data_IF_545008492908
#
_entry.id   IF_545008492908
#
_cell.length_a   1.000
_cell.length_b   1.000
_cell.length_c   1.000
_cell.angle_alpha   90.00
_cell.angle_beta   90.00
_cell.angle_gamma   90.00
#
_symmetry.space_group_name_H-M   'P 1'
#
loop_
_entity.id
_entity.type
_entity.pdbx_description
1 polymer ?
#
# COMPACT_ATOMS: atom_id res chain seq x y z
N UNK A 1 7.56 -9.72 73.08
CA UNK A 1 6.55 -10.65 72.77
C UNK A 1 6.61 -9.83 71.26
N UNK A 2 7.27 -10.43 70.56
CA UNK A 2 7.56 -9.53 69.35
C UNK A 2 6.37 -10.14 68.15
N UNK A 3 5.44 -8.87 67.68
CA UNK A 3 4.05 -9.47 66.45
C UNK A 3 5.29 -9.52 65.54
N UNK A 4 5.13 -11.09 64.47
CA UNK A 4 5.65 -11.39 63.29
C UNK A 4 5.07 -11.07 62.53
N UNK A 5 5.50 -9.54 62.13
CA UNK A 5 5.44 -8.91 60.75
C UNK A 5 4.48 -9.46 59.54
N UNK A 6 3.61 -9.46 58.90
CA UNK A 6 3.85 -9.45 57.93
C UNK A 6 4.84 -10.22 56.34
N UNK A 7 4.14 -11.64 56.73
CA UNK A 7 4.98 -12.46 55.53
C UNK A 7 3.84 -12.15 54.62
N UNK A 8 3.45 -11.37 53.91
CA UNK A 8 3.18 -10.59 52.95
C UNK A 8 4.05 -10.87 51.70
N UNK A 9 4.81 -12.32 51.34
CA UNK A 9 5.31 -12.38 50.37
C UNK A 9 4.54 -12.69 49.02
N UNK A 10 4.19 -11.20 48.71
CA UNK A 10 3.43 -11.23 47.47
C UNK A 10 4.69 -11.78 46.36
N UNK A 11 4.36 -13.62 46.18
CA UNK A 11 4.56 -13.83 44.82
C UNK A 11 3.52 -13.08 44.26
N UNK A 12 3.89 -11.81 43.38
CA UNK A 12 3.43 -11.26 42.25
C UNK A 12 4.42 -12.50 41.55
N UNK A 13 3.84 -13.41 40.68
CA UNK A 13 4.09 -14.67 39.82
C UNK A 13 4.13 -13.48 38.93
N UNK A 14 5.15 -12.86 38.38
CA UNK A 14 5.95 -12.21 37.31
C UNK A 14 4.96 -13.02 35.85
N UNK A 15 3.52 -12.72 35.94
CA UNK A 15 3.22 -12.47 34.67
C UNK A 15 3.63 -11.96 33.91
N UNK A 16 4.08 -13.35 32.56
CA UNK A 16 5.19 -13.04 31.34
C UNK A 16 3.66 -12.37 30.61
N UNK A 17 4.15 -10.96 30.46
CA UNK A 17 3.15 -10.29 29.55
C UNK A 17 3.28 -11.10 28.42
N UNK A 18 2.14 -11.48 28.11
CA UNK A 18 2.22 -12.07 26.64
C UNK A 18 1.62 -11.09 25.37
N UNK A 19 0.87 -9.90 25.84
CA UNK A 19 1.10 -8.66 24.99
C UNK A 19 2.17 -8.29 24.60
N UNK A 20 3.25 -8.18 25.46
CA UNK A 20 4.58 -7.51 25.21
C UNK A 20 4.89 -8.81 24.47
N UNK A 21 5.20 -9.40 24.43
CA UNK A 21 5.72 -10.95 23.92
C UNK A 21 5.62 -10.77 22.42
N UNK A 22 4.17 -10.93 22.24
CA UNK A 22 3.18 -11.00 21.04
C UNK A 22 3.60 -9.77 20.01
N UNK A 23 3.86 -8.69 20.89
CA UNK A 23 4.42 -7.28 20.21
C UNK A 23 5.88 -7.53 19.73
N UNK A 24 7.17 -8.04 20.58
CA UNK A 24 7.91 -8.30 20.57
C UNK A 24 8.32 -8.79 18.91
N UNK A 25 7.77 -10.31 18.96
CA UNK A 25 7.93 -11.17 17.63
C UNK A 25 7.12 -10.58 16.64
N UNK A 26 6.02 -9.81 16.69
CA UNK A 26 5.62 -8.74 15.69
C UNK A 26 6.55 -8.15 15.18
N UNK A 27 6.99 -7.14 16.08
CA UNK A 27 8.31 -6.42 15.52
C UNK A 27 9.25 -7.28 14.51
N UNK A 28 9.83 -7.84 15.38
CA UNK A 28 10.63 -9.15 14.92
C UNK A 28 10.43 -9.45 13.56
N UNK A 29 9.21 -10.07 13.21
CA UNK A 29 8.57 -10.40 11.83
C UNK A 29 8.41 -9.09 10.85
N UNK A 30 7.99 -7.86 11.22
CA UNK A 30 8.38 -6.84 10.54
C UNK A 30 9.72 -7.02 9.63
N UNK A 31 10.85 -6.66 10.81
CA UNK A 31 12.07 -6.33 10.69
C UNK A 31 13.04 -7.53 9.67
N UNK A 32 12.78 -8.57 10.24
CA UNK A 32 13.16 -9.51 9.10
C UNK A 32 12.60 -9.66 7.62
N UNK A 33 10.90 -9.03 7.52
CA UNK A 33 10.26 -9.00 6.02
C UNK A 33 11.23 -7.41 5.52
N UNK A 34 11.38 -6.69 6.37
CA UNK A 34 12.35 -5.42 5.58
C UNK A 34 13.81 -5.97 5.37
N UNK A 35 14.62 -6.93 6.13
CA UNK A 35 15.23 -7.55 5.67
C UNK A 35 15.77 -7.84 4.46
N UNK A 36 14.59 -8.72 4.69
CA UNK A 36 14.82 -10.14 3.61
C UNK A 36 14.08 -9.35 1.59
N UNK A 37 13.66 -8.42 1.85
CA UNK A 37 13.13 -7.51 0.47
C UNK A 37 14.32 -7.46 -0.60
N UNK A 38 15.44 -6.84 0.19
CA UNK A 38 16.35 -6.55 -0.86
C UNK A 38 17.12 -8.02 -1.77
N UNK A 39 16.53 -8.98 -1.04
CA UNK A 39 17.49 -10.20 -1.55
C UNK A 39 16.17 -11.21 -2.39
N UNK A 40 14.63 -11.23 -1.91
CA UNK A 40 14.33 -12.41 -2.17
C UNK A 40 13.23 -11.34 -3.01
N UNK A 41 13.25 -11.40 -4.26
CA UNK A 41 12.42 -10.41 -5.15
C UNK A 41 10.93 -11.38 -4.80
N UNK A 42 10.54 -12.15 -4.75
CA UNK A 42 8.75 -12.69 -4.29
C UNK A 42 8.68 -11.28 -3.10
N UNK A 43 9.24 -11.08 -1.86
CA UNK A 43 8.93 -10.34 -0.94
C UNK A 43 8.64 -9.01 -1.50
N UNK A 44 9.77 -8.37 -2.27
CA UNK A 44 10.14 -7.43 -3.04
C UNK A 44 8.73 -6.83 -3.61
N UNK A 45 8.22 -8.42 -4.50
CA UNK A 45 7.02 -8.07 -5.66
C UNK A 45 5.96 -8.03 -4.82
N UNK A 46 5.41 -8.58 -3.42
CA UNK A 46 4.28 -8.82 -2.67
C UNK A 46 4.25 -7.61 -2.32
N UNK A 47 5.33 -6.58 -1.70
CA UNK A 47 5.06 -5.57 -1.01
C UNK A 47 4.79 -4.16 -2.20
N UNK A 48 5.06 -4.05 -3.16
CA UNK A 48 5.16 -3.52 -4.38
C UNK A 48 3.26 -4.07 -4.61
N UNK A 49 2.61 -4.97 -4.33
CA UNK A 49 1.63 -5.24 -5.03
C UNK A 49 0.62 -4.61 -3.98
N UNK A 50 0.50 -4.47 -2.67
CA UNK A 50 -0.46 -3.93 -1.94
C UNK A 50 -0.18 -2.39 -2.23
N UNK A 51 0.25 -1.85 -3.11
CA UNK A 51 0.19 -0.38 -3.60
C UNK A 51 -0.56 -0.13 -4.71
N UNK A 52 -0.89 -1.25 -5.30
CA UNK A 52 -1.71 -1.58 -6.57
C UNK A 52 -2.81 -1.86 -6.57
N UNK A 53 -3.35 -2.37 -5.66
CA UNK A 53 -4.61 -3.50 -5.27
C UNK A 53 -4.38 -4.95 -6.45
N UNK A 54 -3.21 -5.31 -6.38
CA UNK A 54 -2.84 -6.63 -6.71
C UNK A 54 -2.56 -7.68 -5.63
N UNK A 55 -3.01 -7.30 -4.84
CA UNK A 55 -2.60 -8.44 -3.68
C UNK A 55 -3.62 -9.96 -3.92
N UNK A 56 -3.32 -11.27 -3.76
CA UNK A 56 -3.95 -12.04 -3.45
C UNK A 56 -5.32 -11.99 -2.97
N UNK A 57 -5.42 -11.55 -2.00
CA UNK A 57 -6.96 -11.36 -0.65
C UNK A 57 -6.77 -10.15 0.10
N UNK A 58 -7.44 -9.87 0.78
CA UNK A 58 -7.79 -8.78 1.86
C UNK A 58 -6.84 -9.02 2.86
N UNK A 59 -6.61 -10.40 3.39
CA UNK A 59 -5.66 -10.80 4.65
C UNK A 59 -4.93 -10.56 4.52
N UNK A 60 -3.82 -11.18 3.63
CA UNK A 60 -2.63 -10.74 3.04
C UNK A 60 -2.34 -8.87 2.47
N UNK A 61 -3.13 -8.37 2.01
CA UNK A 61 -3.33 -6.81 2.22
C UNK A 61 -2.79 -6.40 3.34
N UNK A 62 -3.65 -6.81 4.40
CA UNK A 62 -3.83 -6.40 5.74
C UNK A 62 -2.96 -6.53 6.57
N UNK A 63 -2.47 -7.86 6.85
CA UNK A 63 -1.17 -7.70 7.20
C UNK A 63 -0.01 -7.60 6.76
N UNK A 64 0.07 -6.41 5.86
CA UNK A 64 1.10 -5.46 5.09
C UNK A 64 1.04 -4.37 6.03
N UNK A 65 0.08 -4.24 6.33
CA UNK A 65 -0.41 -2.21 6.90
C UNK A 65 0.87 -1.69 7.86
N UNK A 66 1.24 -2.81 9.03
CA UNK A 66 2.03 -2.51 9.63
C UNK A 66 3.80 -2.23 9.33
N UNK A 67 3.94 -2.96 7.93
CA UNK A 67 5.43 -2.48 7.44
C UNK A 67 4.97 -0.91 6.73
N UNK A 68 6.18 -0.34 7.04
CA UNK A 68 6.15 1.00 6.88
C UNK A 68 5.96 1.32 5.22
N UNK A 69 5.43 1.90 4.92
CA UNK A 69 5.19 2.04 3.49
C UNK A 69 6.32 3.08 2.85
N UNK A 70 7.28 3.79 3.22
CA UNK A 70 8.41 4.80 2.69
C UNK A 70 9.36 4.27 2.57
N UNK A 71 9.92 5.03 1.60
CA UNK A 71 11.36 5.52 1.26
C UNK A 71 11.84 4.57 0.17
N UNK A 72 11.70 3.12 0.47
CA UNK A 72 11.85 2.13 -0.40
C UNK A 72 11.24 2.30 -1.82
N UNK A 73 10.27 2.40 -2.30
CA UNK A 73 9.48 2.19 -3.43
C UNK A 73 9.25 3.61 -4.00
N UNK A 74 9.87 4.00 -5.48
CA UNK A 74 8.99 4.77 -6.28
C UNK A 74 8.31 4.70 -6.81
N UNK A 75 7.29 5.31 -6.16
CA UNK A 75 5.60 4.81 -6.62
C UNK A 75 5.54 6.38 -7.11
N UNK A 76 5.30 6.45 -8.67
CA UNK A 76 4.97 7.44 -9.34
C UNK A 76 3.13 7.53 -9.98
N UNK A 77 1.96 8.21 -10.10
CA UNK A 77 1.15 8.20 -10.73
C UNK A 77 0.74 9.52 -12.11
N UNK A 78 -0.19 8.77 -12.50
CA UNK A 78 -0.19 9.93 -13.69
C UNK A 78 -1.98 9.76 -14.11
N UNK A 79 -2.37 11.04 -14.41
CA UNK A 79 -3.39 10.42 -14.64
C UNK A 79 -3.78 11.90 -16.14
N UNK A 80 -4.36 11.08 -16.53
CA UNK A 80 -4.59 11.17 -18.16
C UNK A 80 -6.48 11.13 -18.80
N UNK A 81 -6.72 12.47 -19.58
CA UNK A 81 -7.73 12.35 -19.86
C UNK A 81 -8.90 11.57 -20.61
N UNK A 82 -7.78 10.97 -21.09
CA UNK A 82 -7.93 9.67 -22.45
C UNK A 82 -7.45 8.25 -22.47
N UNK A 83 -7.87 7.77 -22.91
CA UNK A 83 -7.60 6.04 -22.79
C UNK A 83 -6.55 5.94 -22.71
N UNK A 84 -5.48 4.86 -22.51
CA UNK A 84 -4.28 4.64 -22.85
C UNK A 84 -4.36 4.25 -24.12
N UNK A 85 -3.46 4.64 -24.73
CA UNK A 85 -2.48 4.57 -26.33
C UNK A 85 -3.61 5.33 -27.12
N UNK A 86 -4.58 6.55 -26.73
CA UNK A 86 -5.07 7.68 -27.91
C UNK A 86 -3.99 8.69 -27.33
N UNK A 87 -2.99 8.78 -28.42
CA UNK A 87 -1.82 9.65 -27.80
C UNK A 87 -2.20 11.44 -28.46
N UNK A 88 -3.20 12.05 -28.35
CA UNK A 88 -2.55 13.11 -28.20
C UNK A 88 -1.01 13.51 -28.63
N UNK A 89 -0.48 14.04 -29.28
CA UNK A 89 1.08 14.84 -29.14
C UNK A 89 1.17 15.64 -28.05
N UNK A 90 1.09 14.55 -27.11
CA UNK A 90 0.98 15.70 -25.43
C UNK A 90 2.53 15.30 -24.88
N UNK A 91 3.29 16.22 -25.05
CA UNK A 91 5.00 16.79 -24.65
C UNK A 91 5.23 16.29 -23.59
N UNK A 92 4.25 15.94 -22.65
CA UNK A 92 4.46 16.24 -21.03
C UNK A 92 3.82 15.12 -20.20
N UNK A 93 4.92 13.82 -19.92
CA UNK A 93 4.48 12.75 -19.04
C UNK A 93 4.20 13.69 -17.87
N UNK A 94 3.76 14.30 -17.40
CA UNK A 94 3.10 14.63 -15.98
C UNK A 94 3.44 13.85 -14.64
N UNK A 95 4.42 12.41 -14.67
CA UNK A 95 4.12 11.78 -13.69
C UNK A 95 4.70 12.85 -11.93
N UNK A 96 3.78 11.96 -11.24
CA UNK A 96 3.53 12.76 -9.80
C UNK A 96 4.45 11.79 -8.76
N UNK A 97 5.13 12.19 -8.09
CA UNK A 97 5.98 11.58 -6.96
C UNK A 97 4.33 11.30 -5.36
N UNK A 98 4.35 9.81 -5.18
CA UNK A 98 3.52 9.68 -4.09
C UNK A 98 4.15 8.82 -2.77
N UNK A 99 4.40 9.44 -2.19
CA UNK A 99 5.22 9.05 -0.81
C UNK A 99 4.50 8.20 -0.17
N UNK A 100 2.85 8.14 0.20
CA UNK A 100 2.34 7.18 0.97
C UNK A 100 1.23 6.74 0.42
N UNK A 101 1.00 5.64 0.10
CA UNK A 101 -0.12 4.64 -0.75
C UNK A 101 -0.46 5.71 -2.34
N UNK A 102 -0.25 5.34 -2.82
CA UNK A 102 -0.72 5.81 -4.51
C UNK A 102 -1.82 5.94 -4.57
N UNK A 103 -2.74 4.54 -4.00
CA UNK A 103 -4.13 4.62 -4.66
C UNK A 103 -4.66 5.52 -3.40
N UNK A 104 -4.65 6.33 -2.73
CA UNK A 104 -5.44 7.14 -1.75
C UNK A 104 -5.41 8.96 -2.41
N UNK A 105 -4.51 8.70 -3.30
CA UNK A 105 -5.00 10.00 -4.65
C UNK A 105 -5.97 9.66 -5.27
N UNK A 106 -6.55 8.77 -5.72
CA UNK A 106 -7.93 9.16 -6.69
C UNK A 106 -8.92 8.77 -5.81
N UNK A 107 -9.11 7.81 -3.95
CA UNK A 107 -9.87 7.45 -3.24
C UNK A 107 -10.36 8.33 -2.30
N UNK A 108 -9.02 9.07 -1.20
CA UNK A 108 -9.12 10.13 -0.37
C UNK A 108 -8.42 11.51 -0.52
N UNK A 109 -7.42 11.72 -1.23
CA UNK A 109 -7.08 12.62 -1.16
C UNK A 109 -7.29 14.21 -1.96
N UNK A 110 -7.08 15.21 -1.78
CA UNK A 110 -7.59 16.33 -2.79
C UNK A 110 -7.49 16.10 -4.07
N UNK A 111 -7.01 14.99 -5.08
CA UNK A 111 -6.97 14.67 -6.23
C UNK A 111 -8.31 14.40 -6.37
N UNK A 112 -9.03 13.97 -5.68
CA UNK A 112 -10.84 13.69 -5.19
C UNK A 112 -10.99 14.66 -5.70
N UNK A 113 -10.94 15.73 -5.61
CA UNK A 113 -11.78 16.98 -6.29
C UNK A 113 -11.66 17.72 -7.41
N UNK A 114 -10.05 17.66 -7.66
CA UNK A 114 -9.52 17.64 -9.17
C UNK A 114 -9.87 16.29 -10.06
N UNK A 115 -10.38 15.66 -9.84
CA UNK A 115 -11.07 14.40 -10.83
C UNK A 115 -12.16 14.52 -11.25
N UNK A 116 -13.22 14.16 -9.89
CA UNK A 116 -14.18 14.53 -9.29
C UNK A 116 -15.52 15.80 -9.82
N UNK A 117 -14.69 16.78 -9.97
CA UNK A 117 -15.14 18.20 -10.19
C UNK A 117 -15.71 18.28 -11.83
N UNK A 118 -15.14 18.02 -12.78
CA UNK A 118 -15.68 17.70 -13.80
C UNK A 118 -16.47 16.00 -14.57
N UNK A 119 -17.12 16.05 -13.64
CA UNK A 119 -17.88 14.60 -13.92
C UNK A 119 -17.27 13.78 -15.28
N UNK A 120 -15.83 13.45 -15.49
CA UNK A 120 -15.65 12.69 -16.34
C UNK A 120 -14.83 11.77 -16.06
N UNK A 121 -14.70 10.94 -17.53
CA UNK A 121 -13.66 9.72 -17.00
C UNK A 121 -12.66 10.39 -17.15
N UNK A 122 -11.65 9.39 -16.44
CA UNK A 122 -9.67 9.60 -16.36
C UNK A 122 -9.64 8.47 -16.28
N UNK A 123 -8.12 8.44 -16.80
CA UNK A 123 -7.18 6.89 -16.62
C UNK A 123 -6.09 7.71 -15.67
N UNK A 124 -5.91 6.93 -14.95
CA UNK A 124 -5.45 6.86 -13.47
C UNK A 124 -3.74 5.65 -13.80
N UNK A 125 -2.68 5.98 -14.27
CA UNK A 125 -1.38 4.95 -13.80
C UNK A 125 -0.74 4.96 -12.80
N UNK A 126 -0.27 3.89 -12.43
CA UNK A 126 0.44 4.06 -11.04
C UNK A 126 1.91 2.76 -11.33
N UNK A 127 2.73 3.32 -11.38
CA UNK A 127 4.32 3.01 -11.45
C UNK A 127 4.94 2.54 -10.29
N UNK A 128 5.10 1.85 -9.60
CA UNK A 128 5.85 1.39 -8.67
C UNK A 128 7.25 0.84 -8.94
N UNK A 129 8.63 1.41 -8.18
CA UNK A 129 9.56 0.58 -8.49
C UNK A 129 10.42 0.12 -7.37
N UNK A 130 10.93 -0.78 -7.07
CA UNK A 130 12.29 -1.13 -6.00
C UNK A 130 13.05 -1.87 -7.09
N UNK A 131 14.79 -1.29 -6.71
CA UNK A 131 15.50 -2.28 -7.69
C UNK A 131 14.97 -2.31 -9.28
N UNK A 132 15.41 -3.03 -9.79
CA UNK A 132 15.44 -4.32 -10.51
C UNK A 132 13.50 -4.23 -10.97
N UNK A 133 13.05 -4.06 -10.04
CA UNK A 133 11.45 -4.55 -10.32
C UNK A 133 10.68 -3.07 -10.20
N UNK A 134 9.89 -3.13 -11.18
CA UNK A 134 8.98 -2.46 -11.96
C UNK A 134 7.61 -2.87 -12.21
N UNK A 135 6.41 -2.69 -11.16
CA UNK A 135 5.07 -3.01 -11.67
C UNK A 135 4.47 -1.63 -11.88
N UNK A 136 3.71 -2.01 -13.14
CA UNK A 136 2.62 -0.81 -13.58
C UNK A 136 1.37 -1.23 -13.29
N UNK A 137 0.26 -0.49 -13.24
CA UNK A 137 -1.07 -0.72 -13.00
C UNK A 137 -1.93 0.31 -13.26
N UNK A 138 -2.67 0.31 -14.31
CA UNK A 138 -4.20 0.65 -15.24
C UNK A 138 -5.00 0.82 -14.55
N UNK A 139 -6.07 1.93 -14.71
CA UNK A 139 -7.01 2.07 -13.61
C UNK A 139 -8.40 3.17 -14.78
N UNK A 140 -9.40 2.79 -14.44
CA UNK A 140 -10.58 3.69 -15.63
C UNK A 140 -11.04 4.19 -14.44
N UNK A 141 -10.96 5.37 -14.55
CA UNK A 141 -11.64 6.10 -13.23
C UNK A 141 -13.25 6.20 -14.49
N UNK A 142 -14.64 5.74 -14.02
CA UNK A 142 -15.30 5.97 -14.51
C UNK A 142 -16.82 6.47 -13.64
N UNK A 143 -16.92 7.84 -14.50
CA UNK A 143 -17.66 9.16 -14.03
C UNK A 143 -19.24 8.18 -13.36
N UNK A 144 -19.92 8.63 -12.36
CA UNK A 144 -21.04 8.39 -11.68
C UNK A 144 -21.77 9.57 -12.03
N UNK A 145 -23.20 9.51 -11.90
CA UNK A 145 -24.42 10.63 -11.89
C UNK A 145 -24.51 11.12 -10.66
N UNK A 146 -24.01 10.43 -9.55
CA UNK A 146 -23.67 10.81 -8.19
C UNK A 146 -22.97 11.74 -7.99
N UNK A 147 -22.07 11.87 -8.68
CA UNK A 147 -20.81 12.67 -8.29
C UNK A 147 -19.97 11.96 -7.35
N UNK A 148 -19.71 10.35 -7.47
CA UNK A 148 -18.67 9.49 -7.45
C UNK A 148 -17.89 8.84 -8.74
N UNK A 149 -17.02 8.06 -8.65
CA UNK A 149 -16.63 6.96 -9.41
C UNK A 149 -16.57 5.52 -8.94
N UNK A 150 -16.22 4.98 -10.09
CA UNK A 150 -16.53 3.99 -10.13
C UNK A 150 -14.48 3.12 -10.68
N UNK A 151 -14.15 2.68 -9.56
CA UNK A 151 -12.91 2.18 -9.99
C UNK A 151 -12.32 0.79 -10.65
N UNK A 152 -12.42 1.14 -12.12
CA UNK A 152 -11.94 -0.58 -12.85
C UNK A 152 -10.75 -0.53 -12.80
N UNK A 153 -9.24 -1.97 -12.46
CA UNK A 153 -8.89 -2.07 -12.99
C UNK A 153 -8.93 -2.35 -14.39
N UNK A 154 -7.51 -1.94 -15.19
CA UNK A 154 -7.52 -2.53 -16.51
C UNK A 154 -6.06 -3.07 -16.69
N UNK A 155 -6.03 -4.60 -16.13
CA UNK A 155 -5.33 -5.79 -16.13
C UNK A 155 -5.20 -5.81 -18.14
N UNK A 156 -3.92 -5.36 -18.33
CA UNK A 156 -3.28 -5.69 -19.27
C UNK A 156 -3.48 -7.04 -19.60
N UNK A 157 -4.01 -7.97 -20.77
CA UNK A 157 -3.79 -9.21 -21.34
C UNK A 157 -2.70 -9.03 -21.34
N UNK A 158 -2.19 -10.22 -20.47
CA UNK A 158 -0.70 -10.57 -21.22
C UNK A 158 -0.62 -11.51 -22.47
N UNK A 159 -0.39 -11.20 -23.45
CA UNK A 159 -0.12 -11.62 -24.58
C UNK A 159 0.78 -12.88 -24.25
N UNK A 160 0.18 -13.71 -23.65
CA UNK A 160 0.93 -14.78 -23.18
C UNK A 160 2.07 -15.30 -24.72
N UNK A 161 3.49 -14.92 -24.96
CA UNK A 161 4.35 -15.63 -25.81
C UNK A 161 4.56 -17.05 -25.58
#
# INVERSE_FOLDING_TARGET
>A
MVDPSDTSLGNDEQQSDLGFWCIVVFIGLIAAWLLLMPWIPGIAKHSLQRFHLRTPSFSVWAAQFPIPSMYNFANQYKVEQYPPGFVMMILDENWRYANHFPARVITFFAGRYDFLSSQQDRWFTLKSSYREQILESKFHLEAQSDGGYKLIRIDEVEESL
#
